data_IF_313646006972
#
_entry.id   IF_313646006972
#
_cell.length_a   1.000
_cell.length_b   1.000
_cell.length_c   1.000
_cell.angle_alpha   90.00
_cell.angle_beta   90.00
_cell.angle_gamma   90.00
#
_symmetry.space_group_name_H-M   'P 1'
#
loop_
_entity.id
_entity.type
_entity.pdbx_description
1 polymer ?
#
# COMPACT_ATOMS: atom_id res chain seq x y z
N UNK A 1 -16.13 29.81 -3.84
CA UNK A 1 -16.63 29.74 -5.44
C UNK A 1 -15.63 28.53 -5.97
N UNK A 2 -15.84 27.99 -6.49
CA UNK A 2 -14.33 27.15 -7.08
C UNK A 2 -13.74 27.71 -8.73
N UNK A 3 -11.91 28.07 -7.79
CA UNK A 3 -11.32 29.35 -8.93
C UNK A 3 -11.32 28.32 -10.49
N UNK A 4 -11.29 26.94 -10.43
CA UNK A 4 -10.80 26.40 -11.48
C UNK A 4 -11.97 25.96 -13.01
N UNK A 5 -11.97 26.62 -13.94
CA UNK A 5 -12.41 26.31 -15.05
C UNK A 5 -13.32 25.44 -15.70
N UNK A 6 -14.12 25.59 -15.63
CA UNK A 6 -15.51 24.28 -15.94
C UNK A 6 -15.32 23.32 -16.72
N UNK A 7 -14.61 23.45 -17.88
CA UNK A 7 -13.87 22.46 -18.96
C UNK A 7 -12.87 21.43 -18.36
N UNK A 8 -12.17 21.95 -17.16
CA UNK A 8 -11.37 20.80 -16.58
C UNK A 8 -12.31 19.92 -15.56
N UNK A 9 -13.56 20.05 -15.31
CA UNK A 9 -14.02 19.76 -14.27
C UNK A 9 -14.97 18.18 -15.16
N UNK A 10 -14.81 18.40 -16.70
CA UNK A 10 -15.88 17.55 -17.39
C UNK A 10 -15.59 16.53 -17.05
N UNK A 11 -16.14 15.39 -16.90
CA UNK A 11 -16.25 13.73 -17.30
C UNK A 11 -16.06 13.45 -18.99
N UNK A 12 -15.73 12.39 -19.31
CA UNK A 12 -15.18 11.47 -20.39
C UNK A 12 -15.63 12.02 -21.49
N UNK A 13 -16.95 11.64 -21.16
CA UNK A 13 -18.17 11.41 -22.33
C UNK A 13 -18.55 13.18 -22.62
N UNK A 14 -18.53 13.91 -21.96
CA UNK A 14 -18.84 15.60 -22.29
C UNK A 14 -17.34 16.00 -22.97
N UNK A 15 -15.97 15.57 -22.18
CA UNK A 15 -14.89 16.28 -22.55
C UNK A 15 -15.08 15.56 -24.38
N UNK A 16 -15.37 14.81 -24.83
CA UNK A 16 -15.34 14.28 -26.15
C UNK A 16 -16.14 14.91 -26.91
N UNK A 17 -17.21 14.96 -26.81
CA UNK A 17 -18.55 15.88 -27.49
C UNK A 17 -17.63 18.00 -27.49
N UNK A 18 -17.00 18.36 -26.45
CA UNK A 18 -16.80 19.86 -26.50
C UNK A 18 -14.87 19.31 -27.60
N UNK A 19 -14.92 18.30 -27.22
CA UNK A 19 -13.15 18.40 -27.97
C UNK A 19 -13.34 18.19 -29.20
N UNK A 20 -14.53 17.39 -29.94
CA UNK A 20 -15.12 17.62 -31.46
C UNK A 20 -15.06 18.94 -31.85
N UNK A 21 -15.59 19.71 -31.23
CA UNK A 21 -15.62 21.43 -31.43
C UNK A 21 -14.21 22.45 -31.40
N UNK A 22 -13.80 21.61 -30.19
CA UNK A 22 -12.47 22.56 -30.09
C UNK A 22 -11.09 21.93 -30.64
N UNK A 23 -10.80 20.97 -31.42
CA UNK A 23 -9.60 20.38 -32.41
C UNK A 23 -9.93 21.11 -33.68
N UNK A 24 -11.04 21.46 -34.20
CA UNK A 24 -10.84 22.29 -35.79
C UNK A 24 -10.12 24.02 -35.24
N UNK A 25 -10.39 24.13 -34.25
CA UNK A 25 -10.10 25.43 -33.78
C UNK A 25 -8.68 25.95 -33.39
N UNK A 26 -8.51 24.44 -32.98
CA UNK A 26 -7.12 24.06 -31.88
C UNK A 26 -5.76 24.88 -33.09
N UNK A 27 -4.85 25.61 -32.81
CA UNK A 27 -4.07 26.32 -33.97
C UNK A 27 -2.51 25.75 -33.12
N UNK A 28 -2.63 25.17 -32.18
CA UNK A 28 -1.36 24.33 -31.54
C UNK A 28 -0.47 23.62 -32.07
N UNK A 29 1.08 23.40 -32.11
CA UNK A 29 1.77 22.43 -32.94
C UNK A 29 1.85 21.10 -31.92
N UNK A 30 1.24 20.86 -30.69
CA UNK A 30 0.94 19.66 -30.24
C UNK A 30 -0.08 19.50 -29.78
N UNK A 31 -1.16 18.79 -30.16
CA UNK A 31 -2.30 18.34 -30.20
C UNK A 31 -2.89 18.10 -28.74
N UNK A 32 -2.25 16.54 -28.13
CA UNK A 32 -2.05 16.26 -27.47
C UNK A 32 -1.55 16.74 -26.29
N UNK A 33 -0.42 17.80 -25.96
CA UNK A 33 -0.26 18.81 -25.46
C UNK A 33 -1.28 19.85 -25.04
N UNK A 34 -1.82 20.57 -26.33
CA UNK A 34 -3.05 21.12 -26.27
C UNK A 34 -4.17 21.03 -25.58
N UNK A 35 -4.39 19.65 -25.81
CA UNK A 35 -5.58 18.63 -25.05
C UNK A 35 -5.43 18.76 -23.93
N UNK A 36 -4.46 18.27 -23.11
CA UNK A 36 -4.49 17.87 -21.67
C UNK A 36 -4.30 18.89 -21.09
N UNK A 37 -3.43 20.56 -21.47
CA UNK A 37 -4.04 21.75 -20.82
C UNK A 37 -4.86 22.13 -21.37
N UNK A 38 -6.01 22.08 -21.82
CA UNK A 38 -7.17 22.78 -22.39
C UNK A 38 -8.30 21.84 -21.24
N UNK A 39 -8.19 20.81 -21.34
CA UNK A 39 -9.25 19.74 -20.18
C UNK A 39 -8.62 19.35 -19.20
N UNK A 40 -7.46 19.45 -18.99
CA UNK A 40 -7.03 19.08 -17.49
C UNK A 40 -6.55 17.73 -17.31
N UNK A 41 -6.01 17.22 -18.08
CA UNK A 41 -6.17 15.56 -18.03
C UNK A 41 -4.76 14.89 -18.16
N UNK A 42 -4.12 13.70 -18.15
CA UNK A 42 -3.02 13.03 -18.16
C UNK A 42 -2.51 13.08 -19.80
N UNK A 43 -1.27 13.27 -20.38
CA UNK A 43 -0.71 12.99 -21.32
C UNK A 43 -1.06 11.95 -21.58
N UNK A 44 -1.89 10.55 -20.77
CA UNK A 44 -2.17 8.77 -21.41
C UNK A 44 -3.29 9.16 -21.63
N UNK A 45 -4.19 9.93 -20.83
CA UNK A 45 -5.73 10.28 -21.00
C UNK A 45 -6.02 10.96 -22.36
N UNK A 46 -5.18 12.07 -22.62
CA UNK A 46 -5.18 13.12 -24.04
C UNK A 46 -5.19 12.02 -25.16
N UNK A 47 -3.77 11.28 -25.26
CA UNK A 47 -3.59 10.03 -26.40
C UNK A 47 -4.55 9.12 -26.15
N UNK A 48 -5.11 9.10 -25.45
CA UNK A 48 -6.65 7.81 -26.02
C UNK A 48 -7.74 8.56 -26.35
N UNK A 49 -7.82 9.09 -25.85
CA UNK A 49 -9.16 10.44 -25.73
C UNK A 49 -8.86 11.19 -27.38
N UNK A 50 -7.66 11.36 -27.92
CA UNK A 50 -7.60 12.10 -29.50
C UNK A 50 -7.72 11.17 -30.81
N UNK A 51 -7.39 9.72 -30.14
CA UNK A 51 -7.12 8.53 -30.93
C UNK A 51 -8.75 7.72 -31.22
N UNK A 52 -9.41 7.85 -30.12
CA UNK A 52 -11.00 8.38 -30.22
C UNK A 52 -11.63 8.86 -30.75
N UNK A 53 -10.98 10.10 -31.26
CA UNK A 53 -11.59 10.87 -31.48
C UNK A 53 -10.87 11.01 -33.51
N UNK A 54 -10.33 9.86 -33.74
CA UNK A 54 -9.90 9.53 -35.00
C UNK A 54 -8.03 10.08 -35.36
N UNK A 55 -8.01 11.06 -34.21
CA UNK A 55 -6.38 11.71 -34.80
C UNK A 55 -5.54 10.80 -34.46
N UNK A 56 -4.49 10.15 -35.36
CA UNK A 56 -3.08 9.45 -35.07
C UNK A 56 -2.11 10.18 -34.62
N UNK A 57 -2.21 9.19 -33.42
CA UNK A 57 -0.50 10.06 -32.59
C UNK A 57 0.63 8.87 -32.89
N UNK A 58 1.52 9.59 -33.18
CA UNK A 58 3.06 8.96 -33.59
C UNK A 58 3.27 7.79 -32.39
N UNK A 59 3.67 6.65 -32.67
CA UNK A 59 3.60 5.43 -32.08
C UNK A 59 4.62 5.54 -30.80
N UNK A 60 6.12 6.16 -31.07
CA UNK A 60 7.11 6.42 -30.64
C UNK A 60 7.07 7.55 -29.12
N UNK A 61 6.54 8.49 -29.93
CA UNK A 61 6.06 9.16 -29.35
C UNK A 61 5.06 8.85 -27.97
N UNK A 62 3.88 8.13 -28.15
CA UNK A 62 3.49 7.17 -27.11
C UNK A 62 4.49 6.12 -26.03
N UNK A 63 5.26 5.67 -26.80
CA UNK A 63 6.14 5.31 -26.23
C UNK A 63 6.96 5.89 -24.59
N UNK A 64 7.75 6.64 -25.29
CA UNK A 64 8.38 7.27 -24.63
C UNK A 64 7.66 7.95 -23.38
N UNK A 65 5.91 8.29 -23.73
CA UNK A 65 4.96 9.24 -22.67
C UNK A 65 4.60 7.83 -21.57
N UNK A 66 4.36 6.62 -22.26
CA UNK A 66 4.16 5.34 -21.41
C UNK A 66 5.31 5.12 -20.33
N UNK A 67 6.41 5.40 -20.80
CA UNK A 67 7.80 5.12 -19.88
C UNK A 67 8.13 5.79 -18.58
N UNK A 68 7.95 7.11 -19.16
CA UNK A 68 8.06 8.53 -18.76
C UNK A 68 6.74 8.20 -17.11
N UNK A 69 5.58 7.75 -17.67
CA UNK A 69 4.72 7.45 -16.82
C UNK A 69 5.10 6.65 -15.12
N UNK A 70 5.49 5.28 -16.21
CA UNK A 70 6.10 4.36 -15.82
C UNK A 70 7.17 4.59 -14.14
N UNK A 71 7.76 5.16 -15.03
CA UNK A 71 8.84 5.63 -13.81
C UNK A 71 8.74 6.55 -13.28
N UNK A 72 7.63 7.94 -13.31
CA UNK A 72 7.36 8.55 -12.36
C UNK A 72 6.39 7.74 -11.03
N UNK A 73 5.73 6.74 -11.36
CA UNK A 73 5.12 5.53 -10.62
C UNK A 73 6.15 5.21 -9.92
N UNK A 74 6.92 3.97 -10.40
CA UNK A 74 7.97 3.70 -9.49
C UNK A 74 8.93 4.71 -8.75
N UNK A 75 9.28 5.55 -9.19
CA UNK A 75 9.64 6.14 -8.26
C UNK A 75 9.07 7.35 -6.98
N UNK A 76 7.75 7.27 -7.52
CA UNK A 76 6.43 7.54 -6.31
C UNK A 76 6.04 6.60 -5.11
N UNK A 77 6.51 5.23 -5.62
CA UNK A 77 6.53 3.97 -5.18
C UNK A 77 7.44 3.94 -4.38
N UNK A 78 8.90 4.04 -4.79
CA UNK A 78 10.17 3.93 -3.84
C UNK A 78 9.64 4.70 -2.69
N UNK A 79 9.57 6.09 -3.23
CA UNK A 79 9.13 7.02 -1.84
C UNK A 79 8.36 6.98 -0.78
N UNK A 80 7.37 6.15 -1.45
CA UNK A 80 6.20 6.13 -0.26
C UNK A 80 6.99 4.77 0.10
N UNK A 81 7.44 3.92 0.08
CA UNK A 81 8.37 2.61 0.63
C UNK A 81 9.13 3.10 1.96
N UNK A 82 10.19 4.15 1.23
CA UNK A 82 11.15 5.06 2.03
C UNK A 82 10.57 5.27 3.22
N UNK A 83 9.44 6.34 3.00
CA UNK A 83 8.77 6.90 4.08
C UNK A 83 8.09 6.53 4.92
N UNK A 84 7.62 5.11 4.53
CA UNK A 84 6.97 4.04 5.25
C UNK A 84 8.16 3.06 6.11
N UNK A 85 9.10 2.94 5.27
CA UNK A 85 10.30 2.61 6.33
C UNK A 85 10.44 3.52 7.70
N UNK A 86 10.92 4.32 7.26
CA UNK A 86 11.45 5.73 8.09
C UNK A 86 10.52 5.48 9.27
N UNK A 87 9.26 5.94 8.55
CA UNK A 87 8.37 5.99 10.00
C UNK A 87 8.46 4.44 10.52
N UNK A 88 8.25 3.58 10.37
CA UNK A 88 8.23 2.50 11.33
C UNK A 88 9.99 1.92 11.86
N UNK A 89 10.70 2.90 11.25
CA UNK A 89 12.16 2.75 12.30
C UNK A 89 11.93 3.64 12.98
N UNK A 90 11.11 4.87 12.78
CA UNK A 90 11.39 5.89 14.29
C UNK A 90 10.15 4.95 15.41
N UNK A 91 9.29 4.35 14.66
CA UNK A 91 8.63 3.90 15.51
C UNK A 91 8.81 2.33 16.32
N UNK A 92 10.06 1.71 15.54
CA UNK A 92 11.01 1.21 16.30
C UNK A 92 12.03 1.93 17.38
N UNK A 93 11.45 1.18 18.49
CA UNK A 93 12.31 1.90 19.59
C UNK A 93 13.31 1.63 19.22
N UNK A 94 14.16 2.43 20.41
CA UNK A 94 15.91 2.37 20.50
C UNK A 94 16.11 1.00 21.11
N UNK A 95 17.18 0.13 20.01
CA UNK A 95 17.17 -1.15 20.81
C UNK A 95 19.45 -0.89 21.30
N UNK A 96 19.29 -0.73 22.17
CA UNK A 96 21.28 -0.52 22.43
C UNK A 96 21.64 -2.17 22.69
N UNK A 97 23.09 -2.52 22.65
CA UNK A 97 23.60 -3.24 23.63
C UNK A 97 23.17 -3.79 24.98
N UNK A 98 22.29 -2.75 26.02
CA UNK A 98 21.82 -3.24 27.25
C UNK A 98 20.53 -3.37 27.53
N UNK A 99 19.51 -2.84 26.61
CA UNK A 99 18.16 -2.42 26.30
C UNK A 99 17.70 -3.12 24.80
N UNK A 100 17.04 -4.44 25.19
CA UNK A 100 16.37 -5.13 24.01
C UNK A 100 15.13 -3.92 23.06
N UNK A 101 14.61 -3.36 24.23
CA UNK A 101 13.43 -2.29 23.92
C UNK A 101 13.90 -1.13 24.36
N UNK A 102 14.33 0.12 24.27
CA UNK A 102 13.85 1.30 25.02
C UNK A 102 12.57 2.02 25.49
N UNK A 103 11.65 1.80 26.00
CA UNK A 103 10.46 2.61 26.12
C UNK A 103 10.64 4.52 26.16
N UNK A 104 11.07 4.35 26.61
CA UNK A 104 11.78 6.11 26.83
C UNK A 104 12.98 6.55 27.76
N UNK A 105 13.05 7.72 27.44
CA UNK A 105 14.23 8.41 28.28
C UNK A 105 13.65 9.37 29.22
N UNK A 106 14.27 8.94 30.64
CA UNK A 106 13.89 10.18 32.11
C UNK A 106 14.06 11.27 31.73
N UNK A 107 13.67 12.51 32.68
CA UNK A 107 13.93 13.96 32.21
C UNK A 107 15.70 14.15 32.70
N UNK A 108 16.23 12.88 33.22
CA UNK A 108 17.85 13.20 33.63
C UNK A 108 18.44 12.15 32.30
N UNK A 109 17.72 12.24 31.07
CA UNK A 109 18.51 11.60 29.91
C UNK A 109 18.85 10.13 30.20
N UNK A 110 18.50 9.13 31.27
CA UNK A 110 18.62 7.62 31.50
C UNK A 110 17.34 7.09 30.84
N UNK A 111 18.01 6.20 29.56
CA UNK A 111 17.02 5.33 29.54
C UNK A 111 16.25 4.33 30.24
N UNK A 112 15.17 4.00 29.77
CA UNK A 112 14.37 2.88 30.72
C UNK A 112 13.35 1.83 29.87
N UNK A 113 13.47 0.60 29.85
CA UNK A 113 12.77 -0.12 28.94
C UNK A 113 13.02 -1.76 29.37
N UNK A 114 13.04 -2.82 28.10
CA UNK A 114 13.10 -4.13 28.13
C UNK A 114 14.20 -4.15 28.06
N UNK A 115 15.23 -4.92 29.27
CA UNK A 115 16.68 -5.59 29.28
C UNK A 115 16.86 -7.07 27.88
N UNK A 116 17.98 -6.99 27.32
CA UNK A 116 18.10 -8.66 26.58
C UNK A 116 18.05 -9.79 28.02
N UNK A 117 18.41 -9.38 29.16
CA UNK A 117 18.04 -10.14 30.18
C UNK A 117 16.43 -10.76 30.79
N UNK A 118 15.92 -9.46 30.87
CA UNK A 118 14.73 -9.89 31.11
C UNK A 118 13.48 -10.71 29.92
N UNK A 119 14.22 -10.18 28.40
CA UNK A 119 13.33 -10.65 27.32
C UNK A 119 13.63 -11.92 27.29
N UNK A 120 15.11 -12.49 27.21
CA UNK A 120 15.30 -13.62 27.46
C UNK A 120 15.27 -14.61 28.72
N UNK A 121 14.96 -14.06 29.62
CA UNK A 121 14.14 -14.93 30.97
C UNK A 121 12.67 -15.39 30.70
N UNK A 122 12.03 -14.50 30.07
CA UNK A 122 10.27 -14.30 29.43
C UNK A 122 10.08 -15.18 28.47
N UNK A 123 11.33 -15.31 27.49
CA UNK A 123 10.96 -16.36 26.30
C UNK A 123 11.46 -17.62 26.86
N UNK A 124 12.39 -17.89 28.19
CA UNK A 124 12.66 -19.60 28.50
C UNK A 124 11.22 -20.23 29.24
N UNK A 125 10.51 -18.99 29.93
CA UNK A 125 9.45 -18.95 30.88
C UNK A 125 8.18 -19.59 30.01
N UNK A 126 8.75 -18.79 28.76
CA UNK A 126 7.30 -19.52 27.90
C UNK A 126 7.44 -20.81 27.03
N UNK A 127 8.50 -20.98 26.85
CA UNK A 127 8.90 -22.36 26.07
C UNK A 127 9.25 -23.64 27.47
N UNK A 128 9.27 -23.38 28.96
CA UNK A 128 8.71 -23.82 30.19
C UNK A 128 7.46 -24.44 30.07
N UNK A 129 6.55 -23.53 30.23
CA UNK A 129 4.86 -23.56 30.13
C UNK A 129 4.35 -24.25 28.81
N UNK A 130 5.12 -24.42 27.60
CA UNK A 130 4.59 -25.33 26.43
C UNK A 130 5.16 -26.89 26.78
N UNK A 131 6.19 -26.72 27.27
CA UNK A 131 6.52 -28.40 27.34
C UNK A 131 5.92 -28.56 28.44
N UNK A 132 5.46 -28.50 29.43
CA UNK A 132 4.53 -28.52 30.52
C UNK A 132 3.21 -29.39 30.09
N UNK A 133 2.79 -28.18 29.33
CA UNK A 133 1.22 -28.18 28.62
C UNK A 133 1.36 -29.89 27.31
N UNK A 134 2.24 -30.23 27.11
CA UNK A 134 2.56 -30.91 26.31
C UNK A 134 2.44 -32.35 26.55
N UNK A 135 3.49 -32.47 27.50
CA UNK A 135 3.88 -33.26 29.00
C UNK A 135 2.40 -33.93 29.28
N UNK A 136 1.45 -33.18 29.68
CA UNK A 136 0.16 -33.73 29.92
C UNK A 136 -0.65 -34.68 29.57
N UNK A 137 0.10 -34.69 28.30
CA UNK A 137 -1.00 -35.41 27.10
C UNK A 137 -0.43 -36.76 26.80
N UNK A 138 0.61 -37.36 27.31
CA UNK A 138 0.96 -38.80 27.38
C UNK A 138 1.43 -39.65 29.05
N UNK A 139 0.44 -40.59 28.88
CA UNK A 139 0.17 -41.46 29.76
C UNK A 139 -1.41 -41.60 30.11
N UNK A 140 -2.01 -42.84 30.39
CA UNK A 140 -1.40 -44.05 29.43
C UNK A 140 -2.90 -44.73 29.20
N UNK A 141 -2.24 -45.78 28.02
CA UNK A 141 -3.62 -46.47 27.53
C UNK A 141 -3.96 -47.60 28.38
N UNK A 142 -5.47 -47.96 28.53
CA UNK A 142 -6.00 -49.15 28.80
C UNK A 142 -7.52 -48.87 29.31
N UNK A 143 -8.40 -48.97 28.83
CA UNK A 143 -9.48 -50.09 29.16
C UNK A 143 -10.86 -49.60 28.07
N UNK A 144 -11.14 -50.81 27.65
CA UNK A 144 -11.96 -50.36 26.47
C UNK A 144 -13.27 -49.63 26.78
N UNK A 145 -13.97 -49.23 25.87
CA UNK A 145 -15.33 -48.67 25.71
C UNK A 145 -15.59 -48.24 24.26
N UNK A 146 -15.39 -48.82 23.37
CA UNK A 146 -15.80 -47.92 22.26
C UNK A 146 -17.44 -47.41 22.28
N UNK A 147 -17.55 -46.18 21.88
CA UNK A 147 -17.96 -45.34 21.38
C UNK A 147 -18.57 -45.05 20.42
N UNK A 148 -19.43 -45.27 19.77
CA UNK A 148 -19.74 -45.09 18.30
C UNK A 148 -19.95 -43.61 18.12
N UNK A 149 -18.93 -42.64 17.34
CA UNK A 149 -18.87 -41.45 16.58
C UNK A 149 -20.13 -41.31 15.83
N UNK A 150 -21.28 -41.82 15.87
CA UNK A 150 -22.83 -41.27 15.37
C UNK A 150 -23.84 -41.42 16.66
N UNK A 151 -23.95 -40.19 17.08
CA UNK A 151 -25.32 -39.98 17.62
C UNK A 151 -25.21 -38.38 18.12
N UNK A 152 -26.38 -38.27 16.67
CA UNK A 152 -26.79 -36.66 16.52
C UNK A 152 -27.83 -36.43 18.23
N UNK A 153 -27.28 -35.58 18.86
CA UNK A 153 -28.04 -35.06 19.91
C UNK A 153 -27.93 -33.65 20.21
N UNK A 154 -27.69 -32.35 19.16
CA UNK A 154 -28.10 -30.94 19.20
C UNK A 154 -28.88 -30.69 20.13
N UNK A 155 -29.82 -29.83 21.34
CA UNK A 155 -30.51 -29.40 21.67
C UNK A 155 -31.03 -27.98 21.38
N UNK A 156 -31.74 -27.59 21.11
CA UNK A 156 -32.15 -26.14 20.08
C UNK A 156 -32.02 -24.86 21.31
#
# INVERSE_FOLDING_TARGET
>A
MSTTPKRKRLKRKNRLQVAKKWIPTYNGKNLVKGYRRWFGVSLLCAIKEIEILGYKVDAEYKKQIIELEKMKQKKAEKKRKMEKEQRNSEEYYDSDETYYFIAGYTSGGVPYGVTWEQYNNETQCEKRGEKERSSEYLGDTKSDDHIDLFSDDIPF
#
